data_IF_647166984959
#
_entry.id   IF_647166984959
#
_cell.length_a   1.000
_cell.length_b   1.000
_cell.length_c   1.000
_cell.angle_alpha   90.00
_cell.angle_beta   90.00
_cell.angle_gamma   90.00
#
_symmetry.space_group_name_H-M   'P 1'
#
loop_
_entity.id
_entity.type
_entity.pdbx_description
1 polymer ?
#
# COMPACT_ATOMS: atom_id res chain seq x y z
N UNK A 1 37.42 -7.40 10.37
CA UNK A 1 36.88 -9.33 10.13
C UNK A 1 35.87 -9.35 8.88
N UNK A 2 36.26 -10.64 8.31
CA UNK A 2 35.61 -11.13 6.79
C UNK A 2 33.82 -11.26 7.51
N UNK A 3 33.80 -12.04 8.53
CA UNK A 3 32.53 -12.37 9.04
C UNK A 3 32.08 -11.24 8.80
N UNK A 4 32.47 -10.17 9.51
CA UNK A 4 31.43 -8.92 10.28
C UNK A 4 30.78 -8.39 8.79
N UNK A 5 31.89 -8.22 8.22
CA UNK A 5 31.51 -7.68 6.71
C UNK A 5 30.09 -8.56 6.11
N UNK A 6 30.88 -9.53 5.99
CA UNK A 6 29.75 -10.71 5.31
C UNK A 6 28.04 -10.48 6.38
N UNK A 7 28.07 -10.76 7.80
CA UNK A 7 26.98 -10.68 8.55
C UNK A 7 26.08 -9.02 8.00
N UNK A 8 27.04 -7.81 7.98
CA UNK A 8 26.36 -6.65 7.09
C UNK A 8 25.60 -6.59 6.10
N UNK A 9 26.31 -7.83 4.99
CA UNK A 9 25.64 -7.50 3.99
C UNK A 9 24.62 -8.53 3.72
N UNK A 10 24.37 -9.70 4.71
CA UNK A 10 23.44 -10.24 4.57
C UNK A 10 22.11 -9.82 4.97
N UNK A 11 22.67 -9.15 6.43
CA UNK A 11 21.43 -8.05 7.04
C UNK A 11 20.80 -7.15 6.14
N UNK A 12 21.89 -6.28 5.33
CA UNK A 12 21.58 -5.01 5.13
C UNK A 12 20.74 -4.96 4.06
N UNK A 13 21.12 -6.59 2.91
CA UNK A 13 20.91 -6.48 1.76
C UNK A 13 20.28 -7.64 1.22
N UNK A 14 20.81 -8.80 1.69
CA UNK A 14 20.38 -9.95 0.93
C UNK A 14 19.19 -10.76 1.84
N UNK A 15 18.90 -10.68 3.10
CA UNK A 15 18.18 -10.96 3.72
C UNK A 15 16.33 -9.90 3.62
N UNK A 16 16.76 -8.34 3.47
CA UNK A 16 15.83 -7.56 3.58
C UNK A 16 15.03 -7.89 1.48
N UNK A 17 15.92 -7.91 0.59
CA UNK A 17 15.37 -8.24 -0.77
C UNK A 17 14.63 -9.57 -0.66
N UNK A 18 15.56 -10.76 0.11
CA UNK A 18 14.66 -11.93 -0.48
C UNK A 18 13.28 -11.87 0.39
N UNK A 19 13.35 -11.15 1.34
CA UNK A 19 12.21 -10.95 2.23
C UNK A 19 11.31 -10.60 1.13
N UNK A 20 11.35 -9.06 0.54
CA UNK A 20 10.42 -8.31 -0.58
C UNK A 20 9.85 -9.64 -1.67
N UNK A 21 10.75 -10.27 -2.07
CA UNK A 21 10.62 -11.03 -2.77
C UNK A 21 9.51 -12.49 -2.46
N UNK A 22 9.78 -12.40 -1.39
CA UNK A 22 8.66 -13.10 -0.46
C UNK A 22 7.27 -13.08 -0.45
N UNK A 23 7.65 -11.71 -0.14
CA UNK A 23 6.38 -11.31 0.26
C UNK A 23 5.26 -10.75 -1.16
N UNK A 24 6.08 -10.24 -1.88
CA UNK A 24 5.50 -10.58 -3.28
C UNK A 24 5.28 -11.67 -4.18
N UNK A 25 5.62 -12.87 -3.93
CA UNK A 25 5.32 -14.53 -4.42
C UNK A 25 4.13 -14.33 -3.51
N UNK A 26 3.94 -14.32 -2.25
CA UNK A 26 2.85 -14.71 -1.26
C UNK A 26 1.59 -14.12 -1.86
N UNK A 27 1.34 -12.67 -2.27
CA UNK A 27 0.59 -11.62 -2.83
C UNK A 27 -0.06 -12.32 -3.89
N UNK A 28 1.03 -13.09 -5.08
CA UNK A 28 0.49 -13.18 -6.26
C UNK A 28 0.15 -15.01 -6.51
N UNK A 29 0.93 -15.34 -5.51
CA UNK A 29 0.14 -17.56 -5.70
C UNK A 29 -0.39 -17.27 -4.29
N UNK A 30 -0.23 -17.20 -3.12
CA UNK A 30 -0.93 -17.79 -2.30
C UNK A 30 -2.08 -17.33 -1.56
N UNK A 31 -3.09 -16.35 -2.46
CA UNK A 31 -4.33 -15.76 -1.73
C UNK A 31 -4.22 -15.24 0.00
N UNK A 32 -3.05 -14.68 0.21
CA UNK A 32 -2.55 -14.35 1.39
C UNK A 32 -3.80 -13.48 2.34
N UNK A 33 -4.89 -13.32 3.36
CA UNK A 33 -5.52 -12.74 3.45
C UNK A 33 -4.98 -11.73 4.60
N UNK A 34 -3.89 -11.70 4.93
CA UNK A 34 -3.07 -10.72 5.64
C UNK A 34 -1.54 -10.50 6.02
N UNK A 35 -0.92 -9.93 5.12
CA UNK A 35 0.80 -9.73 4.47
C UNK A 35 1.50 -9.62 5.07
N UNK A 36 0.62 -8.95 6.67
CA UNK A 36 1.59 -8.31 7.69
C UNK A 36 1.85 -9.50 8.53
N UNK A 37 1.10 -10.75 8.64
CA UNK A 37 1.63 -11.90 8.95
C UNK A 37 2.65 -12.06 8.62
N UNK A 38 2.98 -12.33 7.14
CA UNK A 38 4.53 -12.41 7.02
C UNK A 38 5.77 -11.71 6.86
N UNK A 39 5.46 -10.73 7.58
CA UNK A 39 6.36 -9.38 7.99
C UNK A 39 7.17 -9.80 9.00
N UNK A 40 8.33 -9.14 8.72
CA UNK A 40 9.43 -9.57 9.63
C UNK A 40 9.34 -8.81 11.05
N UNK A 41 9.23 -9.52 12.26
CA UNK A 41 8.71 -8.67 13.66
C UNK A 41 9.38 -8.57 14.20
N UNK A 42 9.41 -7.29 14.89
CA UNK A 42 10.57 -6.15 15.82
C UNK A 42 10.99 -7.39 16.41
N UNK A 43 12.25 -7.19 16.97
CA UNK A 43 13.16 -7.74 17.86
C UNK A 43 12.68 -7.41 19.68
N UNK A 44 12.58 -7.76 20.11
CA UNK A 44 12.49 -7.19 21.49
C UNK A 44 14.20 -6.82 21.94
N UNK A 45 13.78 -5.26 22.55
CA UNK A 45 15.49 -4.95 23.06
C UNK A 45 16.61 -6.13 23.75
N UNK A 46 16.38 -7.54 23.32
CA UNK A 46 17.63 -8.05 24.42
C UNK A 46 18.62 -8.04 23.71
N UNK A 47 19.95 -6.96 24.28
CA UNK A 47 21.30 -6.92 24.01
C UNK A 47 21.77 -8.33 23.78
N UNK A 48 21.34 -9.38 22.48
CA UNK A 48 22.38 -10.44 22.45
C UNK A 48 23.26 -9.96 21.06
N UNK A 49 24.34 -10.39 20.73
CA UNK A 49 24.98 -10.38 20.20
C UNK A 49 24.79 -9.87 18.50
N UNK A 50 23.59 -10.73 18.37
CA UNK A 50 22.83 -10.93 16.86
C UNK A 50 22.03 -9.66 16.90
N UNK A 51 21.50 -9.20 18.42
CA UNK A 51 20.32 -7.73 18.07
C UNK A 51 20.51 -6.57 17.25
N UNK A 52 22.48 -6.33 17.15
CA UNK A 52 22.58 -5.05 16.24
C UNK A 52 22.49 -5.65 14.56
N UNK A 53 22.55 -6.71 14.15
CA UNK A 53 22.27 -6.69 12.92
C UNK A 53 20.40 -7.11 12.30
N UNK A 54 19.48 -7.54 13.37
CA UNK A 54 18.22 -7.28 13.39
C UNK A 54 17.68 -6.99 13.55
N UNK A 55 18.04 -5.41 14.46
CA UNK A 55 17.24 -4.29 14.54
C UNK A 55 16.92 -3.68 13.49
N UNK A 56 17.34 -3.47 12.58
CA UNK A 56 16.98 -2.65 11.70
C UNK A 56 16.74 -3.67 10.44
N UNK A 57 15.87 -4.98 10.68
CA UNK A 57 15.55 -5.51 9.21
C UNK A 57 14.08 -4.94 8.96
N UNK A 58 12.88 -5.09 10.00
CA UNK A 58 12.05 -4.43 9.64
C UNK A 58 12.44 -3.31 8.70
N UNK A 59 12.69 -2.28 9.44
CA UNK A 59 13.33 -0.99 8.47
C UNK A 59 13.91 -1.74 6.99
N UNK A 60 14.93 -2.25 6.72
CA UNK A 60 15.28 -2.78 5.32
C UNK A 60 14.01 -3.75 4.38
N UNK A 61 13.92 -3.91 4.90
CA UNK A 61 12.67 -4.57 4.51
C UNK A 61 11.45 -3.78 3.56
N UNK A 62 10.84 -3.01 5.04
CA UNK A 62 9.95 -1.83 4.42
C UNK A 62 10.80 -1.07 3.10
N UNK A 63 12.23 -0.65 3.48
CA UNK A 63 12.68 0.10 2.04
C UNK A 63 12.64 -1.36 0.83
N UNK A 64 12.70 -1.83 0.72
CA UNK A 64 12.85 -2.60 -0.35
C UNK A 64 11.33 -3.24 -0.75
N UNK A 65 10.36 -2.94 -0.09
CA UNK A 65 8.98 -3.15 -0.14
C UNK A 65 8.45 -2.15 -0.95
N UNK A 66 8.56 -1.34 -0.12
CA UNK A 66 7.59 0.67 -0.92
C UNK A 66 7.48 0.79 -1.96
N UNK A 67 8.38 0.39 -3.02
CA UNK A 67 7.35 0.49 -4.31
C UNK A 67 7.09 -1.00 -5.12
N UNK A 68 6.97 -2.46 -4.28
CA UNK A 68 6.28 -3.04 -4.59
C UNK A 68 4.87 -3.22 -4.57
N UNK A 69 3.63 -3.80 -5.24
CA UNK A 69 2.43 -3.66 -5.46
C UNK A 69 2.21 -5.04 -4.06
N UNK A 70 2.42 -4.93 -3.13
CA UNK A 70 2.17 -5.85 -1.71
C UNK A 70 1.15 -5.26 -0.29
N UNK A 71 1.03 -3.75 -0.93
CA UNK A 71 0.25 -2.93 0.49
C UNK A 71 -1.39 -3.18 -0.31
N UNK A 72 -1.77 -3.65 1.11
CA UNK A 72 -3.32 -4.03 1.14
C UNK A 72 -4.35 -3.02 0.82
N UNK A 73 -5.52 -2.97 0.24
CA UNK A 73 -6.20 -1.98 -0.21
C UNK A 73 -7.31 -1.91 0.85
N UNK A 74 -7.65 -0.96 1.94
CA UNK A 74 -8.58 -1.30 2.74
C UNK A 74 -10.24 -1.03 1.85
N UNK A 75 -11.02 -1.70 2.24
CA UNK A 75 -12.53 -1.74 1.63
C UNK A 75 -12.79 -2.63 0.90
N UNK A 76 -12.03 -3.57 0.39
CA UNK A 76 -12.30 -4.03 -1.05
C UNK A 76 -12.71 -5.49 -0.20
N UNK A 77 -13.66 -6.53 -1.24
CA UNK A 77 -14.26 -7.53 -0.56
C UNK A 77 -13.39 -8.41 -0.57
N UNK A 78 -12.12 -8.74 -1.62
CA UNK A 78 -11.22 -9.44 -1.42
C UNK A 78 -9.66 -8.52 -1.62
N UNK A 79 -9.00 -9.64 -0.95
CA UNK A 79 -7.61 -9.13 -0.89
C UNK A 79 -7.06 -8.49 -2.07
N UNK A 80 -6.67 -7.40 -1.94
CA UNK A 80 -6.23 -6.90 -3.04
C UNK A 80 -5.05 -5.63 -2.93
N UNK A 81 -3.79 -5.85 -3.46
CA UNK A 81 -2.85 -5.37 -3.29
C UNK A 81 -2.43 -4.28 -4.74
N UNK A 82 -1.54 -3.52 -4.12
CA UNK A 82 -1.38 -2.10 -5.14
C UNK A 82 -0.36 -1.72 -4.36
N UNK A 83 0.90 -0.76 -4.93
CA UNK A 83 1.71 -0.07 -4.77
C UNK A 83 1.59 1.52 -4.09
N UNK A 84 2.55 1.41 -3.06
CA UNK A 84 2.89 3.11 -2.23
C UNK A 84 2.06 4.17 -3.16
N UNK A 85 2.11 4.32 -3.94
CA UNK A 85 2.05 6.18 -4.32
C UNK A 85 0.65 6.58 -4.34
N UNK A 86 -0.14 5.35 -4.80
CA UNK A 86 -1.51 6.22 -4.39
C UNK A 86 -2.40 5.65 -3.17
N UNK A 87 -1.65 5.35 -2.26
CA UNK A 87 -1.98 4.91 -0.85
C UNK A 87 -2.13 6.20 0.49
N UNK A 88 -3.17 6.70 0.60
CA UNK A 88 -3.23 6.84 2.11
C UNK A 88 -3.20 5.69 3.43
N UNK A 89 -1.90 5.97 3.97
CA UNK A 89 -1.70 5.07 5.06
C UNK A 89 -2.46 6.05 6.38
N UNK A 90 -2.99 4.89 6.71
CA UNK A 90 -4.31 4.96 8.44
C UNK A 90 -3.58 4.57 9.72
N UNK A 91 -3.57 5.40 10.57
CA UNK A 91 -2.90 4.60 11.97
C UNK A 91 -4.17 3.31 12.44
N UNK A 92 -3.81 2.90 12.95
CA UNK A 92 -4.13 1.96 14.01
C UNK A 92 -5.56 2.12 14.78
N UNK A 93 -5.66 3.39 15.29
CA UNK A 93 -6.67 4.06 15.92
C UNK A 93 -7.53 4.75 14.93
N UNK A 94 -7.23 4.83 14.16
CA UNK A 94 -8.82 5.02 12.75
C UNK A 94 -9.52 3.89 12.92
N UNK A 95 -11.07 4.19 13.42
CA UNK A 95 -12.07 3.14 12.93
C UNK A 95 -12.41 2.67 11.83
N UNK A 96 -12.38 1.62 11.52
CA UNK A 96 -12.70 0.67 10.16
C UNK A 96 -14.14 1.72 9.78
N UNK A 97 -15.03 1.48 10.16
CA UNK A 97 -16.13 2.44 10.04
C UNK A 97 -15.95 3.99 9.26
N UNK A 98 -15.06 4.71 9.58
CA UNK A 98 -14.27 5.54 9.08
C UNK A 98 -13.44 5.45 7.10
N UNK A 99 -12.77 4.33 7.68
CA UNK A 99 -11.48 3.78 6.28
C UNK A 99 -12.54 3.29 5.45
N UNK A 100 -14.02 2.50 6.00
CA UNK A 100 -14.88 2.01 4.53
C UNK A 100 -15.79 3.08 4.24
N UNK A 101 -15.59 4.21 4.90
CA UNK A 101 -16.94 5.58 4.17
C UNK A 101 -15.56 5.78 3.25
N UNK A 102 -14.38 6.03 3.61
CA UNK A 102 -13.44 6.94 2.52
C UNK A 102 -13.14 5.85 1.37
N UNK A 103 -12.95 4.53 1.40
CA UNK A 103 -12.52 3.15 0.77
C UNK A 103 -13.64 3.37 -0.53
N UNK A 104 -14.84 4.05 -0.13
CA UNK A 104 -16.32 4.10 -1.29
C UNK A 104 -15.84 5.16 -1.82
N UNK A 105 -15.12 6.27 -1.80
CA UNK A 105 -15.03 7.39 -2.39
C UNK A 105 -13.84 7.17 -3.09
N UNK A 106 -13.41 5.63 -3.78
CA UNK A 106 -12.44 5.71 -4.59
C UNK A 106 -11.22 5.94 -3.76
N UNK A 107 -11.19 6.21 -2.39
CA UNK A 107 -9.32 6.57 -1.94
C UNK A 107 -8.60 5.59 -1.78
N UNK A 108 -7.99 4.87 -1.90
CA UNK A 108 -6.90 3.94 -2.05
C UNK A 108 -6.48 4.50 -0.29
N UNK A 109 -6.71 2.89 0.65
CA UNK A 109 -6.44 3.26 2.13
C UNK A 109 -5.37 2.18 1.95
N UNK A 110 -4.67 2.43 2.81
CA UNK A 110 -3.92 0.84 3.78
C UNK A 110 -3.80 1.18 5.50
N UNK A 111 -3.83 0.30 6.06
CA UNK A 111 -3.42 0.10 7.09
C UNK A 111 -2.61 -0.77 8.24
N UNK A 112 -1.45 0.04 7.80
CA UNK A 112 -0.67 -1.48 8.19
C UNK A 112 -0.29 -1.15 9.87
N UNK A 113 -0.01 -2.73 10.71
CA UNK A 113 0.54 -2.37 12.15
C UNK A 113 1.14 -1.27 12.67
N UNK A 114 0.80 -0.86 13.68
CA UNK A 114 1.38 0.32 14.21
C UNK A 114 3.12 0.46 14.46
N UNK A 115 3.93 -0.75 14.53
CA UNK A 115 5.55 -0.65 14.19
C UNK A 115 5.72 -0.54 12.59
N UNK A 116 4.89 -1.13 11.49
CA UNK A 116 5.33 -0.95 9.96
C UNK A 116 4.83 1.13 9.91
N UNK A 117 4.02 1.34 10.61
CA UNK A 117 3.10 2.37 10.34
C UNK A 117 4.14 3.51 10.97
N UNK A 118 4.81 3.05 12.22
CA UNK A 118 6.25 4.17 12.78
C UNK A 118 6.95 4.80 11.42
N UNK A 119 7.52 3.11 11.03
CA UNK A 119 8.46 3.14 9.88
C UNK A 119 7.88 3.73 8.28
N UNK A 120 6.80 3.66 8.06
CA UNK A 120 6.37 4.43 7.07
C UNK A 120 6.45 6.01 7.08
N UNK A 121 5.85 6.25 8.12
CA UNK A 121 5.99 7.92 9.11
C UNK A 121 6.94 8.85 8.81
N UNK A 122 8.46 7.58 9.72
CA UNK A 122 9.48 7.94 10.18
C UNK A 122 10.40 8.08 8.91
N UNK A 123 10.16 7.70 8.14
CA UNK A 123 11.36 7.04 6.43
C UNK A 123 11.04 7.12 5.52
N UNK A 124 9.47 7.39 4.93
CA UNK A 124 8.92 6.99 3.79
C UNK A 124 7.67 8.07 3.21
N UNK A 125 7.43 8.92 4.20
CA UNK A 125 6.25 9.96 3.54
C UNK A 125 6.75 10.69 2.35
N UNK A 126 7.35 10.21 1.32
CA UNK A 126 7.77 11.01 0.03
C UNK A 126 6.72 10.02 -0.61
N UNK A 127 6.81 8.47 -0.32
CA UNK A 127 5.86 7.49 -1.03
C UNK A 127 4.09 7.18 -0.25
N UNK A 128 4.16 7.55 0.69
CA UNK A 128 3.20 7.49 1.17
C UNK A 128 2.54 8.56 1.84
N UNK A 129 1.09 8.75 2.12
CA UNK A 129 0.47 10.29 2.87
C UNK A 129 -0.08 9.77 3.78
N UNK A 130 0.13 10.15 4.79
CA UNK A 130 -0.34 10.07 6.15
C UNK A 130 -1.69 10.21 6.00
N UNK A 131 -2.52 10.04 6.39
CA UNK A 131 -3.96 9.89 6.57
C UNK A 131 -4.46 10.71 7.79
N UNK A 132 -4.60 12.44 7.34
CA UNK A 132 -5.29 13.06 8.48
C UNK A 132 -6.51 13.61 7.90
N UNK A 133 -7.33 14.08 8.80
CA UNK A 133 -8.62 14.99 8.61
C UNK A 133 -8.47 15.52 7.31
N UNK A 134 -7.22 16.67 6.97
CA UNK A 134 -6.97 17.58 6.35
C UNK A 134 -6.96 17.03 5.32
N UNK A 135 -5.79 15.69 4.88
CA UNK A 135 -5.63 14.84 3.85
C UNK A 135 -7.28 14.49 3.34
N UNK A 136 -7.63 13.69 3.97
CA UNK A 136 -8.96 13.22 3.75
C UNK A 136 -9.89 14.17 3.60
N UNK A 137 -10.51 15.47 4.13
CA UNK A 137 -11.19 16.30 3.46
C UNK A 137 -10.72 16.69 1.91
N UNK A 138 -9.88 17.27 1.67
CA UNK A 138 -8.87 17.41 -0.20
C UNK A 138 -9.06 16.27 -0.29
N UNK A 139 -9.22 14.92 -0.36
CA UNK A 139 -9.23 14.00 -1.72
C UNK A 139 -10.54 13.71 -1.75
N UNK A 140 -11.28 13.99 -0.70
CA UNK A 140 -12.89 14.11 -0.58
C UNK A 140 -13.37 14.71 -1.85
N UNK A 141 -12.99 16.32 -1.95
CA UNK A 141 -12.96 17.20 -2.57
C UNK A 141 -13.13 16.94 -3.93
N UNK A 142 -11.70 16.57 -4.08
CA UNK A 142 -11.02 16.15 -5.53
C UNK A 142 -11.62 14.89 -6.14
N UNK A 143 -12.16 14.17 -5.08
CA UNK A 143 -13.04 12.88 -5.91
C UNK A 143 -14.72 12.80 -5.63
N UNK A 144 -14.97 13.92 -4.80
CA UNK A 144 -16.31 14.53 -4.95
C UNK A 144 -16.32 15.35 -6.54
N UNK A 145 -15.81 16.02 -6.97
CA UNK A 145 -15.61 16.44 -8.54
C UNK A 145 -16.01 15.04 -9.41
N UNK A 146 -15.41 14.33 -9.51
CA UNK A 146 -15.18 13.36 -9.80
C UNK A 146 -16.85 12.64 -10.27
N UNK A 147 -17.41 12.06 -9.05
CA UNK A 147 -18.69 11.38 -9.02
C UNK A 147 -19.32 12.36 -9.74
N UNK A 148 -19.27 13.57 -9.36
CA UNK A 148 -20.58 14.71 -10.54
C UNK A 148 -20.06 14.53 -11.74
N UNK A 149 -18.86 14.04 -12.03
CA UNK A 149 -19.06 14.03 -13.88
C UNK A 149 -19.59 12.31 -14.02
N UNK A 150 -19.30 11.53 -13.10
CA UNK A 150 -20.51 9.91 -13.53
C UNK A 150 -21.85 10.36 -13.06
N UNK A 151 -22.30 11.23 -12.71
CA UNK A 151 -23.93 11.32 -12.12
C UNK A 151 -24.22 12.31 -13.77
N UNK A 152 -23.59 13.49 -14.16
CA UNK A 152 -23.93 14.08 -14.70
C UNK A 152 -24.15 13.46 -16.50
N UNK A 153 -23.00 12.41 -16.81
CA UNK A 153 -23.36 12.18 -17.93
C UNK A 153 -23.25 10.52 -18.00
N UNK A 154 -24.11 10.26 -17.42
CA UNK A 154 -24.98 8.70 -17.85
C UNK A 154 -25.29 8.49 -19.23
N UNK A 155 -25.58 9.71 -19.94
CA UNK A 155 -26.34 9.58 -21.05
C UNK A 155 -25.32 10.32 -22.89
N UNK A 156 -24.23 10.34 -22.31
CA UNK A 156 -23.42 10.72 -23.92
C UNK A 156 -22.59 9.86 -23.98
N UNK A 157 -22.04 8.59 -23.12
CA UNK A 157 -21.39 7.37 -23.42
C UNK A 157 -22.14 6.32 -24.69
N UNK A 158 -23.59 6.84 -24.91
CA UNK A 158 -24.54 5.64 -25.79
C UNK A 158 -24.61 6.03 -27.29
N UNK A 159 -24.03 7.39 -27.30
CA UNK A 159 -23.98 7.98 -28.59
C UNK A 159 -22.73 7.80 -29.41
N UNK A 160 -22.28 6.95 -29.46
CA UNK A 160 -21.25 6.90 -30.47
C UNK A 160 -20.70 5.57 -30.99
N UNK A 161 -21.54 4.57 -31.14
CA UNK A 161 -21.54 3.37 -31.52
C UNK A 161 -23.06 3.73 -32.31
N UNK A 162 -24.11 4.28 -32.49
CA UNK A 162 -25.06 4.04 -33.03
C UNK A 162 -25.13 5.09 -34.40
N UNK A 163 -24.71 5.90 -34.50
CA UNK A 163 -23.78 6.41 -35.85
C UNK A 163 -23.17 6.02 -36.84
N UNK A 164 -22.29 5.24 -36.96
CA UNK A 164 -21.68 4.28 -37.53
C UNK A 164 -22.21 3.95 -39.29
N UNK A 165 -23.40 3.37 -38.69
CA UNK A 165 -24.16 2.43 -39.95
C UNK A 165 -25.18 3.29 -41.18
N UNK A 166 -25.15 4.77 -40.93
CA UNK A 166 -26.42 5.16 -41.80
C UNK A 166 -25.90 6.17 -42.53
N UNK A 167 -24.69 5.77 -43.13
CA UNK A 167 -24.42 7.04 -44.79
C UNK A 167 -23.48 6.17 -45.74
N UNK A 168 -23.72 5.82 -46.53
CA UNK A 168 -24.72 6.27 -47.95
C UNK A 168 -24.59 5.00 -48.88
N UNK A 169 -26.21 5.56 -49.71
CA UNK A 169 -26.80 4.67 -50.49
C UNK A 169 -26.45 5.41 -51.58
N UNK A 170 -25.85 4.67 -52.99
CA UNK A 170 -25.66 4.78 -54.29
C UNK A 170 -24.64 3.96 -55.10
#
# INVERSE_FOLDING_TARGET
SALIEWNKLLFDTYIPRTWATLLEVLVQHDQILDIFSAWPTPQANIQSGDYFYWKDVVLNVTKCAVDLPIWPVFGRNSPSYNVSEAFLVAETNISDKILQVLSRTGIEITQPPQYVTRIITDNFLTRFRLLSPQVAHRELLVSGFALLFHVVCPHFCLLTERDRWRQEPG
#
